data_IF_751399171970
#
_entry.id   IF_751399171970
#
_cell.length_a   1.000
_cell.length_b   1.000
_cell.length_c   1.000
_cell.angle_alpha   90.00
_cell.angle_beta   90.00
_cell.angle_gamma   90.00
#
_symmetry.space_group_name_H-M   'P 1'
#
loop_
_entity.id
_entity.type
_entity.pdbx_description
1 polymer ?
#
# COMPACT_ATOMS: atom_id res chain seq x y z
N UNK A 1 -17.61 -7.11 -4.69
CA UNK A 1 -17.41 -5.94 -3.92
C UNK A 1 -15.74 -5.91 -3.65
N UNK A 2 -15.08 -4.70 -3.83
CA UNK A 2 -13.84 -4.57 -4.17
C UNK A 2 -13.36 -4.22 -2.69
N UNK A 3 -12.26 -4.96 -2.48
CA UNK A 3 -11.90 -4.63 -0.54
C UNK A 3 -11.72 -3.41 -0.08
N UNK A 4 -10.97 -2.93 -1.51
CA UNK A 4 -10.22 -1.15 -1.28
C UNK A 4 -11.62 -0.04 -1.09
N UNK A 5 -12.75 -0.60 -1.44
CA UNK A 5 -14.14 0.25 -1.36
C UNK A 5 -14.66 0.08 -0.43
N UNK A 6 -13.91 -0.56 0.70
CA UNK A 6 -14.73 -0.86 2.36
C UNK A 6 -13.11 0.21 3.19
N UNK A 7 -12.42 0.72 2.47
CA UNK A 7 -11.34 1.54 3.61
C UNK A 7 -11.78 2.41 3.71
N UNK A 8 -11.31 3.15 4.58
CA UNK A 8 -11.20 4.79 4.38
C UNK A 8 -10.51 5.56 3.88
N UNK A 9 -10.40 6.47 2.86
CA UNK A 9 -9.50 7.07 2.02
C UNK A 9 -8.24 7.55 2.83
N UNK A 10 -8.25 7.99 4.04
CA UNK A 10 -7.08 8.39 4.47
C UNK A 10 -6.16 7.00 5.19
N UNK A 11 -6.79 6.16 5.45
CA UNK A 11 -6.42 4.13 5.09
C UNK A 11 -5.45 3.86 3.95
N UNK A 12 -6.52 4.24 3.21
CA UNK A 12 -6.04 3.63 1.64
C UNK A 12 -4.91 4.94 1.18
N UNK A 13 -4.94 5.57 1.74
CA UNK A 13 -3.53 6.75 1.14
C UNK A 13 -2.16 5.51 1.75
N UNK A 14 -2.50 5.53 3.29
CA UNK A 14 -1.89 5.09 3.72
C UNK A 14 -0.93 3.92 3.82
N UNK A 15 -1.81 2.44 3.03
CA UNK A 15 -1.56 1.37 2.42
C UNK A 15 -0.85 1.89 1.37
N UNK A 16 -0.87 2.81 0.41
CA UNK A 16 -0.48 3.09 -0.88
C UNK A 16 0.89 3.09 -0.76
N UNK A 17 1.06 4.22 0.26
CA UNK A 17 2.72 4.40 0.77
C UNK A 17 3.39 3.24 1.51
N UNK A 18 3.16 2.59 2.26
CA UNK A 18 3.24 1.41 2.46
C UNK A 18 3.83 0.66 1.77
N UNK A 19 2.48 0.13 0.70
CA UNK A 19 3.05 -0.87 -0.72
C UNK A 19 4.02 -0.59 -1.14
N UNK A 20 4.45 0.87 -2.05
CA UNK A 20 4.81 1.61 -2.22
C UNK A 20 6.46 1.33 -1.99
N UNK A 21 6.40 1.58 -0.37
CA UNK A 21 8.29 1.34 0.17
C UNK A 21 8.64 -0.16 0.39
N UNK A 22 7.29 -0.79 0.52
CA UNK A 22 7.68 -2.44 0.72
C UNK A 22 7.81 -3.55 -1.00
N UNK A 23 6.80 -3.32 -1.44
CA UNK A 23 6.91 -4.14 -2.53
C UNK A 23 7.05 -3.43 -3.64
N UNK A 24 7.34 -2.32 -3.80
CA UNK A 24 7.37 -1.50 -4.91
C UNK A 24 8.80 -0.70 -4.44
N UNK A 25 9.43 -0.98 -3.52
CA UNK A 25 11.02 -0.03 -3.20
C UNK A 25 12.14 -0.32 -4.45
N UNK A 26 11.92 -1.81 -4.91
CA UNK A 26 13.14 -2.28 -5.68
C UNK A 26 12.94 -1.56 -7.20
N UNK A 27 11.32 -1.39 -7.20
CA UNK A 27 11.27 -1.28 -8.70
C UNK A 27 11.21 0.69 -9.12
N UNK A 28 10.85 0.97 -7.65
CA UNK A 28 11.36 3.13 -7.43
C UNK A 28 12.40 2.92 -7.90
N UNK A 29 13.20 2.37 -7.65
CA UNK A 29 14.96 2.59 -7.44
C UNK A 29 15.58 2.47 -8.71
N UNK A 30 14.93 1.12 -9.21
CA UNK A 30 15.17 1.00 -10.83
C UNK A 30 14.49 1.93 -11.90
N UNK A 31 13.71 1.96 -11.85
CA UNK A 31 12.77 2.25 -13.00
C UNK A 31 12.53 4.05 -12.30
N UNK A 32 12.83 4.51 -11.20
CA UNK A 32 12.09 5.69 -10.89
C UNK A 32 10.79 5.63 -10.07
N UNK A 33 10.48 7.00 -9.21
CA UNK A 33 9.43 7.13 -8.58
C UNK A 33 8.41 7.31 -9.43
N UNK A 34 8.48 7.47 -10.69
CA UNK A 34 7.03 8.10 -11.42
C UNK A 34 6.85 6.53 -12.05
N UNK A 35 7.00 5.68 -11.88
CA UNK A 35 7.02 4.22 -12.55
C UNK A 35 5.78 3.49 -12.22
N UNK A 36 5.65 3.57 -10.84
CA UNK A 36 5.11 2.92 -9.99
C UNK A 36 3.44 3.99 -9.77
N UNK A 37 2.28 3.36 -9.91
CA UNK A 37 1.18 4.21 -9.88
C UNK A 37 0.43 4.31 -8.84
N UNK A 38 -0.43 5.19 -8.55
CA UNK A 38 -1.40 4.33 -7.20
C UNK A 38 -2.67 3.12 -7.43
N UNK A 39 -2.45 3.36 -9.22
CA UNK A 39 -3.69 2.01 -9.49
C UNK A 39 -2.96 0.57 -9.24
N UNK A 40 -1.23 0.69 -9.42
CA UNK A 40 -0.77 -0.31 -8.96
C UNK A 40 -0.69 -0.53 -7.78
N UNK A 41 -0.79 0.24 -6.95
CA UNK A 41 -0.73 -0.09 -5.73
C UNK A 41 -2.05 -0.17 -5.42
N UNK A 42 -3.22 -0.11 -5.67
CA UNK A 42 -4.28 -0.75 -5.71
C UNK A 42 -4.61 -2.17 -5.72
N UNK A 43 -4.27 -2.52 -7.17
CA UNK A 43 -4.20 -3.74 -7.59
C UNK A 43 -3.33 -4.54 -6.74
N UNK A 44 -2.49 -4.23 -5.90
CA UNK A 44 -1.77 -5.24 -5.05
C UNK A 44 -2.45 -5.00 -3.87
N UNK A 45 -3.30 -3.73 -3.21
CA UNK A 45 -3.72 -3.82 -2.10
C UNK A 45 -5.21 -4.91 -2.26
N UNK A 46 -5.94 -4.69 -3.37
CA UNK A 46 -6.99 -5.91 -3.46
C UNK A 46 -6.63 -7.35 -3.77
N UNK A 47 -5.26 -7.30 -4.07
CA UNK A 47 -4.74 -8.74 -4.51
C UNK A 47 -4.45 -9.35 -3.12
N UNK A 48 -3.93 -8.90 -2.06
CA UNK A 48 -3.31 -9.00 -0.86
C UNK A 48 -4.99 -9.48 0.29
N UNK A 49 -4.68 -10.67 0.94
CA UNK A 49 -5.81 -10.89 2.21
C UNK A 49 -5.79 -9.74 2.75
N UNK A 50 -7.30 -9.65 3.35
CA UNK A 50 -7.61 -9.00 4.39
C UNK A 50 -6.41 -8.36 5.58
N UNK A 51 -5.99 -9.51 6.40
CA UNK A 51 -5.83 -10.25 7.15
C UNK A 51 -3.99 -9.32 7.34
N UNK A 52 -3.45 -9.29 5.74
CA UNK A 52 -1.89 -9.00 5.36
C UNK A 52 -2.31 -7.39 5.35
N UNK A 53 -3.01 -6.64 5.23
CA UNK A 53 -3.69 -5.34 5.23
C UNK A 53 -3.68 -4.68 6.89
N UNK A 54 -4.10 -5.91 7.92
CA UNK A 54 -4.05 -5.12 9.28
C UNK A 54 -2.80 -5.64 9.78
N UNK A 55 -1.79 -6.43 9.25
CA UNK A 55 -0.46 -6.01 9.86
C UNK A 55 0.83 -5.40 8.87
N UNK A 56 -0.28 -4.89 7.94
CA UNK A 56 0.78 -3.83 7.26
C UNK A 56 0.45 -2.34 7.90
N UNK A 57 -1.13 -2.16 8.14
CA UNK A 57 -1.35 -0.77 8.72
C UNK A 57 -1.07 -0.80 10.50
N UNK A 58 -0.89 -2.32 11.01
CA UNK A 58 -0.10 -2.21 12.19
C UNK A 58 1.43 -1.82 12.47
N UNK A 59 2.49 -2.13 11.19
CA UNK A 59 3.56 -1.95 10.58
C UNK A 59 3.92 -0.71 10.42
N UNK A 60 2.59 -0.14 9.62
CA UNK A 60 2.78 1.42 9.80
C UNK A 60 2.69 2.38 11.02
N UNK A 61 2.05 1.84 12.03
CA UNK A 61 1.69 2.31 13.08
C UNK A 61 3.35 2.15 14.21
N UNK A 62 3.47 1.11 13.95
CA UNK A 62 5.06 0.84 14.61
C UNK A 62 6.20 1.11 14.12
N UNK A 63 5.98 1.73 12.92
CA UNK A 63 7.19 2.34 12.10
C UNK A 63 7.04 4.00 12.23
N UNK A 64 6.26 4.38 13.10
CA UNK A 64 5.85 6.37 13.06
C UNK A 64 5.65 6.76 11.71
N UNK A 65 4.79 6.19 11.08
CA UNK A 65 4.09 6.77 9.77
C UNK A 65 3.12 7.61 10.05
N UNK A 66 2.62 7.45 11.45
CA UNK A 66 1.32 8.55 11.14
C UNK A 66 1.22 9.52 12.73
#
# INVERSE_FOLDING_TARGET
MSFISTIKSQDLDLLRGIVRKVHFAYIEEKHGKSFVTNAECDKLIESIAPEVVEDMIRFGVNKGLR
#
